data_IF_219800816485
#
_entry.id   IF_219800816485
#
_cell.length_a   1.000
_cell.length_b   1.000
_cell.length_c   1.000
_cell.angle_alpha   90.00
_cell.angle_beta   90.00
_cell.angle_gamma   90.00
#
_symmetry.space_group_name_H-M   'P 1'
#
loop_
_entity.id
_entity.type
_entity.pdbx_description
1 polymer ?
#
# COMPACT_ATOMS: atom_id res chain seq x y z
N UNK A 1 -14.12 -9.93 12.80
CA UNK A 1 -13.03 -9.17 12.04
C UNK A 1 -12.28 -8.09 13.10
N UNK A 2 -11.16 -8.48 13.45
CA UNK A 2 -10.62 -7.34 14.75
C UNK A 2 -9.92 -5.86 13.85
N UNK A 3 -10.32 -4.91 14.56
CA UNK A 3 -9.38 -3.66 13.86
C UNK A 3 -8.46 -3.91 13.59
N UNK A 4 -6.93 -4.28 14.84
CA UNK A 4 -5.21 -4.58 14.19
C UNK A 4 -5.78 -5.30 12.90
N UNK A 5 -6.43 -6.44 12.74
CA UNK A 5 -6.01 -7.48 11.51
C UNK A 5 -6.78 -6.74 10.18
N UNK A 6 -7.80 -5.89 10.15
CA UNK A 6 -7.82 -4.69 8.91
C UNK A 6 -6.44 -3.74 8.99
N UNK A 7 -6.10 -2.99 9.85
CA UNK A 7 -5.33 -2.27 9.67
C UNK A 7 -3.86 -2.63 9.38
N UNK A 8 -3.28 -4.38 9.51
CA UNK A 8 -2.03 -4.83 9.00
C UNK A 8 -2.48 -5.04 7.81
N UNK A 9 -3.86 -5.18 7.46
CA UNK A 9 -4.13 -5.86 5.74
C UNK A 9 -4.01 -4.15 5.39
N UNK A 10 -4.39 -3.52 5.74
CA UNK A 10 -4.79 -1.66 4.64
C UNK A 10 -2.75 -1.87 4.64
N UNK A 11 -2.36 -1.87 5.67
CA UNK A 11 -0.46 -1.44 5.20
C UNK A 11 0.39 -2.21 4.46
N UNK A 12 -0.41 -3.70 4.64
CA UNK A 12 0.35 -4.40 3.22
C UNK A 12 -0.05 -4.27 1.81
N UNK A 13 -1.55 -3.98 2.06
CA UNK A 13 -1.79 -3.76 0.14
C UNK A 13 -1.43 -2.47 -0.06
N UNK A 14 -1.18 -1.50 0.64
CA UNK A 14 -0.51 -0.33 0.43
C UNK A 14 0.90 -0.61 -0.05
N UNK A 15 1.83 -1.22 0.61
CA UNK A 15 3.44 -1.57 0.68
C UNK A 15 3.29 -2.40 -0.80
N UNK A 16 2.37 -3.74 -1.15
CA UNK A 16 2.57 -4.42 -2.45
C UNK A 16 2.27 -3.94 -3.02
N UNK A 17 0.85 -2.68 -3.09
CA UNK A 17 0.69 -2.16 -4.16
C UNK A 17 1.76 -1.60 -4.94
N UNK A 18 3.13 -0.37 -4.28
CA UNK A 18 3.96 -0.03 -4.65
C UNK A 18 5.07 -0.77 -5.20
N UNK A 19 5.03 -2.13 -4.67
CA UNK A 19 6.31 -2.90 -4.84
C UNK A 19 5.81 -3.60 -6.53
N UNK A 20 4.57 -3.81 -6.10
CA UNK A 20 3.72 -4.75 -7.63
C UNK A 20 4.13 -3.80 -8.56
N UNK A 21 3.92 -2.58 -8.79
CA UNK A 21 4.24 -1.66 -9.62
C UNK A 21 5.70 -1.65 -10.23
N UNK A 22 6.84 -1.64 -9.23
CA UNK A 22 8.12 -1.73 -9.68
C UNK A 22 8.37 -2.90 -10.39
N UNK A 23 8.12 -3.72 -10.12
CA UNK A 23 8.14 -5.55 -9.73
C UNK A 23 7.75 -5.43 -11.79
N UNK A 24 6.58 -5.26 -11.89
CA UNK A 24 6.37 -5.25 -13.20
C UNK A 24 7.31 -4.30 -14.54
N UNK A 25 7.97 -3.59 -13.92
CA UNK A 25 8.73 -2.54 -14.71
C UNK A 25 9.90 -3.82 -14.12
N UNK A 26 10.55 -4.32 -13.73
CA UNK A 26 11.67 -5.10 -13.55
C UNK A 26 11.58 -6.25 -14.52
N UNK A 27 10.56 -6.91 -14.93
CA UNK A 27 10.08 -7.85 -15.40
C UNK A 27 9.64 -7.72 -17.13
N UNK A 28 9.57 -7.05 -17.11
CA UNK A 28 9.19 -6.30 -18.54
C UNK A 28 10.96 -6.82 -19.83
N UNK A 29 10.37 -7.80 -20.62
CA UNK A 29 11.84 -8.01 -21.15
C UNK A 29 12.29 -7.07 -22.16
N UNK A 30 11.64 -5.75 -22.51
CA UNK A 30 11.96 -4.72 -22.80
C UNK A 30 12.24 -3.54 -21.83
N UNK A 31 12.67 -3.82 -20.50
CA UNK A 31 13.16 -3.21 -19.22
C UNK A 31 14.21 -1.64 -19.84
N UNK A 32 14.06 -0.74 -19.42
CA UNK A 32 15.23 0.20 -19.75
C UNK A 32 15.34 0.83 -18.32
N UNK A 33 16.70 0.46 -18.16
CA UNK A 33 17.84 0.61 -16.98
C UNK A 33 17.39 1.98 -16.22
N UNK A 34 17.48 3.10 -17.07
CA UNK A 34 17.00 4.49 -16.40
C UNK A 34 15.59 4.51 -15.97
N UNK A 35 14.82 4.16 -16.26
CA UNK A 35 12.94 4.11 -16.16
C UNK A 35 13.17 3.36 -14.68
N UNK A 36 13.89 2.08 -15.19
CA UNK A 36 14.10 1.13 -13.60
C UNK A 36 14.47 1.44 -12.45
N UNK A 37 15.35 2.12 -12.72
CA UNK A 37 16.66 3.36 -11.55
C UNK A 37 15.86 4.04 -11.19
N UNK A 38 14.88 5.06 -11.77
CA UNK A 38 14.04 5.96 -11.61
C UNK A 38 12.49 5.47 -10.46
N UNK A 39 12.62 4.18 -11.13
CA UNK A 39 11.03 3.39 -10.30
C UNK A 39 11.39 2.77 -9.14
N UNK A 40 12.68 2.59 -8.94
CA UNK A 40 13.18 2.25 -7.51
C UNK A 40 13.61 3.19 -6.64
N UNK A 41 13.77 4.47 -6.98
CA UNK A 41 14.09 5.64 -6.30
C UNK A 41 12.96 6.27 -5.78
N UNK A 42 11.68 5.96 -6.74
CA UNK A 42 10.09 6.20 -6.58
C UNK A 42 9.52 5.66 -5.51
N UNK A 43 9.64 4.34 -5.42
CA UNK A 43 9.64 3.33 -4.73
C UNK A 43 10.39 3.35 -2.80
N UNK A 44 11.91 3.89 -2.99
CA UNK A 44 12.20 4.13 -1.71
C UNK A 44 11.42 5.60 -1.06
N UNK A 45 11.65 6.41 -1.75
CA UNK A 45 11.01 7.53 -1.38
C UNK A 45 9.31 7.47 -1.35
N UNK A 46 8.70 7.05 -1.61
CA UNK A 46 7.40 6.40 -0.99
C UNK A 46 7.25 5.91 0.23
N UNK A 47 8.41 4.51 0.43
CA UNK A 47 8.37 3.95 1.32
C UNK A 47 9.19 4.52 2.58
N UNK A 48 9.56 5.69 2.71
CA UNK A 48 10.04 6.74 3.44
C UNK A 48 8.92 7.27 4.17
N UNK A 49 8.04 8.29 2.90
CA UNK A 49 7.26 8.87 3.38
C UNK A 49 6.01 8.09 4.19
N UNK A 50 5.65 6.61 3.74
CA UNK A 50 4.89 5.71 4.47
C UNK A 50 5.17 5.84 5.80
N UNK A 51 6.60 5.68 6.14
CA UNK A 51 7.03 5.66 7.47
C UNK A 51 6.49 6.71 8.18
N UNK A 52 6.50 7.95 7.68
CA UNK A 52 6.22 8.64 8.48
C UNK A 52 4.65 9.28 8.35
N UNK A 53 3.89 9.25 7.52
CA UNK A 53 2.73 9.42 7.70
C UNK A 53 1.79 8.34 7.27
N UNK A 54 2.03 6.57 7.13
CA UNK A 54 1.54 5.84 6.61
C UNK A 54 0.57 5.25 7.57
N UNK A 55 1.16 5.01 8.75
CA UNK A 55 0.31 4.39 9.69
C UNK A 55 -0.76 5.21 10.43
N UNK A 56 -0.91 6.21 10.72
CA UNK A 56 -2.08 7.31 10.62
C UNK A 56 -2.78 7.20 9.87
N UNK A 57 -3.00 7.30 8.75
CA UNK A 57 -3.32 6.96 7.38
C UNK A 57 -4.26 6.06 7.23
N UNK A 58 -3.58 4.97 7.27
CA UNK A 58 -3.93 3.32 7.30
C UNK A 58 -5.02 3.11 8.63
N UNK A 59 -4.89 4.01 9.73
CA UNK A 59 -5.77 3.87 10.83
C UNK A 59 -6.84 4.57 10.58
N UNK A 60 -7.41 5.61 9.34
CA UNK A 60 -8.41 6.28 9.13
C UNK A 60 -9.17 5.02 8.31
N UNK A 61 -8.23 4.73 6.88
CA UNK A 61 -9.07 3.94 6.29
C UNK A 61 -9.67 2.21 7.36
N UNK A 62 -8.64 2.15 8.22
CA UNK A 62 -8.99 1.00 9.01
C UNK A 62 -10.43 1.07 9.87
N UNK A 63 -10.82 2.17 10.34
CA UNK A 63 -11.85 2.91 10.30
C UNK A 63 -13.14 2.91 9.89
N UNK A 64 -12.93 3.16 8.98
CA UNK A 64 -13.84 3.60 7.30
C UNK A 64 -14.01 1.89 7.19
N UNK A 65 -13.60 0.93 6.76
CA UNK A 65 -13.32 -0.39 6.47
C UNK A 65 -14.28 -1.31 7.77
N UNK A 66 -14.10 -1.46 8.94
CA UNK A 66 -15.13 -1.47 9.98
C UNK A 66 -15.99 -1.05 10.21
N UNK A 67 -16.36 0.06 10.00
CA UNK A 67 -17.77 1.19 9.92
C UNK A 67 -18.74 0.52 8.78
N UNK A 68 -17.85 0.57 7.74
CA UNK A 68 -18.59 -0.01 6.77
C UNK A 68 -18.84 -1.45 6.62
N UNK A 69 -18.06 -2.16 6.86
CA UNK A 69 -18.54 -3.31 7.44
C UNK A 69 -19.30 -4.00 8.23
N UNK A 70 -19.13 -3.25 9.17
CA UNK A 70 -20.63 -3.13 10.57
C UNK A 70 -21.91 -2.46 10.36
N UNK A 71 -21.81 -1.83 9.01
CA UNK A 71 -22.96 -1.24 8.52
C UNK A 71 -23.68 -2.54 7.91
N UNK A 72 -22.94 -3.04 6.67
CA UNK A 72 -23.43 -4.14 6.21
C UNK A 72 -23.80 -5.40 7.08
N UNK A 73 -23.40 -5.55 8.02
CA UNK A 73 -24.35 -6.52 8.76
C UNK A 73 -25.52 -6.34 10.00
N UNK A 74 -26.05 -5.11 9.47
CA UNK A 74 -26.78 -4.15 10.34
C UNK A 74 -28.34 -3.99 9.46
N UNK A 75 -28.01 -4.61 7.78
CA UNK A 75 -29.26 -4.27 7.10
C UNK A 75 -29.98 -5.08 6.39
#
# INVERSE_FOLDING_TARGET
>A
MSFEFVLRLVIWHDILGQVKIVNRILQDPKMDLDASASSLGSLITFLEKYRTNGFENAKLVGIEIVESIGAWWNC
#
